data_IF_698729757943
#
_entry.id   IF_698729757943
#
_cell.length_a   1.000
_cell.length_b   1.000
_cell.length_c   1.000
_cell.angle_alpha   90.00
_cell.angle_beta   90.00
_cell.angle_gamma   90.00
#
_symmetry.space_group_name_H-M   'P 1'
#
loop_
_entity.id
_entity.type
_entity.pdbx_description
1 polymer ?
#
# COMPACT_ATOMS: atom_id res chain seq x y z
N UNK A 1 8.44 -6.71 -12.04
CA UNK A 1 8.32 -7.15 -11.15
C UNK A 1 9.18 -7.38 -10.09
N UNK A 2 9.72 -6.33 -9.13
CA UNK A 2 10.98 -7.13 -7.96
C UNK A 2 9.95 -7.44 -6.61
N UNK A 3 10.46 -9.16 -7.27
CA UNK A 3 9.58 -9.89 -6.00
C UNK A 3 11.09 -9.45 -4.72
N UNK A 4 10.11 -8.86 -3.87
CA UNK A 4 10.83 -8.66 -2.33
C UNK A 4 11.40 -10.45 -1.67
N UNK A 5 12.77 -10.05 -1.18
CA UNK A 5 13.58 -11.33 -1.00
C UNK A 5 13.23 -11.29 0.13
N UNK A 6 13.20 -12.62 0.93
CA UNK A 6 13.57 -12.93 2.26
C UNK A 6 14.63 -11.61 3.19
N UNK A 7 15.72 -11.50 2.38
CA UNK A 7 16.73 -10.91 3.10
C UNK A 7 16.01 -9.02 3.14
N UNK A 8 15.72 -9.17 2.03
CA UNK A 8 15.51 -7.68 2.17
C UNK A 8 14.26 -7.18 3.24
N UNK A 9 13.19 -7.92 3.38
CA UNK A 9 12.63 -8.15 4.47
C UNK A 9 13.14 -8.09 6.61
N UNK A 10 14.38 -9.09 6.05
CA UNK A 10 14.91 -9.21 7.60
C UNK A 10 15.49 -7.71 7.68
N UNK A 11 16.44 -7.58 7.02
CA UNK A 11 16.98 -6.45 7.33
C UNK A 11 16.27 -4.98 7.80
N UNK A 12 14.82 -4.83 6.93
CA UNK A 12 14.07 -3.91 7.42
C UNK A 12 13.64 -4.21 8.77
N UNK A 13 13.39 -5.51 9.36
CA UNK A 13 12.95 -6.13 10.21
C UNK A 13 14.07 -5.42 11.34
N UNK A 14 15.51 -5.57 10.81
CA UNK A 14 16.73 -5.54 12.14
C UNK A 14 16.29 -3.83 11.96
N UNK A 15 15.95 -2.80 11.62
CA UNK A 15 15.70 -1.32 11.61
C UNK A 15 14.49 -0.84 12.22
N UNK A 16 13.73 -1.78 12.66
CA UNK A 16 12.71 -1.48 13.25
C UNK A 16 12.55 -1.63 14.76
N UNK A 17 12.17 -1.07 15.48
CA UNK A 17 12.11 -0.79 17.03
C UNK A 17 11.11 -1.96 17.29
N UNK A 18 11.59 -2.57 18.22
CA UNK A 18 10.87 -4.36 18.80
C UNK A 18 9.26 -3.53 19.34
N UNK A 19 8.74 -2.39 19.83
CA UNK A 19 7.79 -2.15 20.17
C UNK A 19 6.81 -1.59 19.28
N UNK A 20 7.36 -1.58 17.43
CA UNK A 20 6.49 -1.27 17.00
C UNK A 20 6.64 -2.75 15.73
N UNK A 21 7.02 -3.66 15.94
CA UNK A 21 7.06 -5.18 15.00
C UNK A 21 5.77 -5.44 15.44
N UNK A 22 4.97 -5.11 16.35
CA UNK A 22 3.46 -6.06 16.04
C UNK A 22 2.90 -5.24 14.85
N UNK A 23 2.93 -3.71 14.90
CA UNK A 23 2.43 -2.79 14.43
C UNK A 23 2.67 -3.22 12.56
N UNK A 24 3.97 -3.25 12.43
CA UNK A 24 4.26 -3.33 11.42
C UNK A 24 3.90 -4.63 10.34
N UNK A 25 3.52 -6.21 11.30
CA UNK A 25 3.13 -7.37 11.05
C UNK A 25 2.20 -7.19 10.74
N UNK A 26 1.44 -6.21 11.14
CA UNK A 26 -0.43 -6.31 11.22
C UNK A 26 -0.62 -5.63 9.81
N UNK A 27 -0.08 -4.43 9.58
CA UNK A 27 0.39 -4.05 8.24
C UNK A 27 0.78 -4.55 6.89
N UNK A 28 2.05 -5.24 7.64
CA UNK A 28 2.29 -6.34 6.27
C UNK A 28 0.97 -7.23 5.56
N UNK A 29 0.32 -7.67 7.09
CA UNK A 29 -0.70 -8.88 6.56
C UNK A 29 -1.91 -7.86 6.09
N UNK A 30 -2.24 -7.05 6.85
CA UNK A 30 -3.31 -6.14 6.01
C UNK A 30 -2.85 -6.16 3.95
N UNK A 31 -1.43 -5.78 3.95
CA UNK A 31 -1.02 -4.98 2.39
C UNK A 31 -0.61 -6.63 1.93
N UNK A 32 -0.58 -7.54 2.21
CA UNK A 32 -0.61 -8.89 1.51
C UNK A 32 -1.88 -9.74 1.47
N UNK A 33 -3.01 -9.29 2.44
CA UNK A 33 -4.32 -9.83 2.15
C UNK A 33 -4.87 -8.79 1.47
N UNK A 34 -4.77 -7.77 1.11
CA UNK A 34 -5.59 -6.78 -0.02
C UNK A 34 -4.74 -7.13 -1.51
N UNK A 35 -5.05 -8.52 -1.61
CA UNK A 35 -5.11 -9.25 -3.27
C UNK A 35 -6.06 -7.69 -4.16
N UNK A 36 -5.10 -7.27 -5.37
CA UNK A 36 -6.25 -6.42 -6.17
C UNK A 36 -6.91 -7.09 -6.50
N UNK A 37 -8.40 -6.98 -6.15
CA UNK A 37 -9.64 -6.94 -6.47
C UNK A 37 -9.51 -6.49 -7.93
N UNK A 38 -9.19 -7.34 -8.97
CA UNK A 38 -9.04 -7.00 -10.84
C UNK A 38 -8.24 -6.27 -11.13
N UNK A 39 -6.89 -7.00 -10.66
CA UNK A 39 -6.20 -6.59 -12.07
C UNK A 39 -6.32 -7.12 -13.27
N UNK A 40 -6.70 -6.61 -14.22
CA UNK A 40 -6.69 -7.39 -15.28
C UNK A 40 -5.31 -7.32 -16.02
N UNK A 41 -4.69 -8.36 -16.31
CA UNK A 41 -3.51 -8.34 -17.28
C UNK A 41 -3.17 -7.41 -18.12
N UNK A 42 -2.44 -6.96 -18.29
CA UNK A 42 -2.69 -5.02 -19.08
C UNK A 42 -2.74 -5.24 -20.09
N UNK A 43 -1.98 -6.50 -20.74
CA UNK A 43 -2.68 -7.13 -22.14
C UNK A 43 -4.55 -7.45 -22.50
N UNK A 44 -4.74 -7.83 -21.56
CA UNK A 44 -6.18 -7.68 -21.58
C UNK A 44 -6.78 -6.03 -20.77
N UNK A 45 -6.21 -5.39 -20.55
CA UNK A 45 -6.75 -3.62 -20.01
C UNK A 45 -6.50 -3.05 -21.52
N UNK A 46 -5.72 -3.44 -21.99
CA UNK A 46 -5.24 -2.80 -23.27
C UNK A 46 -6.23 -3.24 -24.43
N UNK A 47 -6.34 -3.79 -24.36
CA UNK A 47 -7.40 -4.64 -25.57
C UNK A 47 -8.70 -4.03 -25.61
N UNK A 48 -9.61 -3.14 -24.47
CA UNK A 48 -10.63 -2.80 -24.17
C UNK A 48 -10.67 -1.36 -24.87
N UNK A 49 -12.03 -1.02 -25.02
CA UNK A 49 -12.30 0.11 -25.78
C UNK A 49 -11.68 1.31 -25.28
N UNK A 50 -11.30 2.48 -26.35
CA UNK A 50 -11.23 3.67 -25.04
C UNK A 50 -12.00 4.40 -23.41
N UNK A 51 -13.33 4.02 -24.08
CA UNK A 51 -14.47 4.50 -23.26
C UNK A 51 -14.29 3.21 -21.45
N UNK A 52 -14.58 2.26 -21.86
CA UNK A 52 -14.20 1.62 -21.41
C UNK A 52 -13.37 0.82 -20.17
N UNK A 53 -11.87 1.26 -20.59
CA UNK A 53 -10.47 2.13 -19.95
C UNK A 53 -11.12 3.27 -18.92
N UNK A 54 -11.31 3.64 -19.43
CA UNK A 54 -12.12 5.38 -19.06
C UNK A 54 -13.25 5.12 -17.84
N UNK A 55 -14.03 4.43 -18.28
CA UNK A 55 -15.01 3.95 -16.79
C UNK A 55 -14.12 3.02 -15.99
N UNK A 56 -13.20 1.92 -15.66
CA UNK A 56 -12.52 1.36 -15.25
C UNK A 56 -11.24 2.12 -13.99
N UNK A 57 -10.62 2.93 -14.99
CA UNK A 57 -10.03 3.88 -14.10
C UNK A 57 -10.51 4.81 -13.17
N UNK A 58 -12.04 5.40 -13.51
CA UNK A 58 -12.80 6.64 -12.95
C UNK A 58 -13.26 5.60 -11.52
N UNK A 59 -13.59 4.49 -11.69
CA UNK A 59 -13.57 3.35 -10.64
C UNK A 59 -12.70 3.37 -9.78
N UNK A 60 -11.74 2.30 -10.39
CA UNK A 60 -10.47 2.55 -9.33
C UNK A 60 -9.96 4.23 -8.68
N UNK A 61 -10.31 4.71 -9.01
CA UNK A 61 -9.62 6.26 -8.77
C UNK A 61 -11.20 6.72 -7.90
N UNK A 62 -12.01 6.51 -8.05
CA UNK A 62 -13.05 6.41 -6.87
C UNK A 62 -12.44 5.94 -5.42
N UNK A 63 -12.27 4.49 -5.73
CA UNK A 63 -12.26 3.84 -4.89
C UNK A 63 -11.20 4.17 -4.10
N UNK A 64 -9.88 4.32 -4.59
CA UNK A 64 -8.61 4.96 -4.07
C UNK A 64 -8.65 6.46 -3.22
N UNK A 65 -10.00 7.31 -3.76
CA UNK A 65 -9.52 8.81 -2.78
C UNK A 65 -10.65 8.20 -1.56
N UNK A 66 -11.58 7.14 -2.04
CA UNK A 66 -12.40 6.67 -0.39
C UNK A 66 -11.43 5.85 0.68
N UNK A 67 -10.59 5.17 -0.22
CA UNK A 67 -9.36 4.68 0.81
C UNK A 67 -8.67 5.53 1.06
N UNK A 68 -8.30 6.55 0.49
CA UNK A 68 -6.78 7.61 1.47
C UNK A 68 -8.34 8.77 2.20
N UNK A 69 -8.94 8.62 1.78
CA UNK A 69 -9.81 9.59 2.33
C UNK A 69 -10.37 9.02 3.97
N UNK A 70 -10.50 7.45 3.95
CA UNK A 70 -10.34 6.74 5.60
C UNK A 70 -9.07 6.42 6.00
N UNK A 71 -8.07 6.35 5.38
CA UNK A 71 -6.45 6.34 6.43
C UNK A 71 -5.78 7.17 6.14
N UNK A 72 -6.67 8.40 5.78
CA UNK A 72 -6.23 9.70 6.32
C UNK A 72 -5.87 10.18 7.73
N UNK A 73 -6.38 9.73 8.88
CA UNK A 73 -6.15 9.81 10.41
C UNK A 73 -4.71 8.82 10.77
N UNK A 74 -4.79 7.80 9.92
CA UNK A 74 -4.14 6.40 10.32
C UNK A 74 -2.37 7.44 9.79
N UNK A 75 -2.63 7.86 8.56
CA UNK A 75 -1.15 8.55 8.16
C UNK A 75 -0.89 9.48 9.24
N UNK A 76 -1.50 10.35 9.62
CA UNK A 76 -1.03 11.14 10.49
C UNK A 76 -0.56 10.20 11.52
N UNK A 77 -0.59 9.49 12.30
CA UNK A 77 -0.22 8.63 13.09
C UNK A 77 0.85 8.05 12.74
N UNK A 78 1.27 7.77 11.46
CA UNK A 78 2.46 7.20 10.94
C UNK A 78 3.57 8.37 10.64
N UNK A 79 2.85 9.54 10.20
CA UNK A 79 4.00 10.84 10.13
C UNK A 79 4.16 11.49 11.77
N UNK A 80 3.02 11.67 12.65
CA UNK A 80 3.65 11.72 13.75
C UNK A 80 4.74 11.15 14.37
N UNK A 81 6.24 9.88 13.67
CA UNK A 81 7.29 10.63 14.47
C UNK A 81 7.74 12.11 14.28
N UNK A 82 7.48 12.27 15.81
CA UNK A 82 8.47 13.40 16.26
C UNK A 82 9.82 13.16 16.03
N UNK A 83 10.72 13.87 15.18
CA UNK A 83 12.02 13.99 14.83
C UNK A 83 12.12 14.39 15.65
N UNK A 84 12.09 14.21 17.21
CA UNK A 84 12.97 14.94 18.38
C UNK A 84 14.57 14.03 18.67
N UNK A 85 15.16 14.69 17.89
CA UNK A 85 16.43 14.74 17.81
C UNK A 85 17.04 16.01 18.07
N UNK A 86 17.22 16.87 19.57
CA UNK A 86 17.45 17.72 19.68
C UNK A 86 19.36 17.46 19.43
N UNK A 87 20.16 18.08 19.08
CA UNK A 87 21.55 18.92 19.52
C UNK A 87 21.37 20.10 18.95
#
# INVERSE_FOLDING_TARGET
>A
MHDITYTQVQELVTHVPVTKLPIAYELLRELAAETPETSLPQIEFMSLPLQERQRLLAQQAADLVEHYAHSAEERELWQGGRTSHAF
#
